data_IF_474146126049
#
_entry.id   IF_474146126049
#
_cell.length_a   1.000
_cell.length_b   1.000
_cell.length_c   1.000
_cell.angle_alpha   90.00
_cell.angle_beta   90.00
_cell.angle_gamma   90.00
#
_symmetry.space_group_name_H-M   'P 1'
#
loop_
_entity.id
_entity.type
_entity.pdbx_description
1 polymer ?
#
# COMPACT_ATOMS: atom_id res chain seq x y z
N UNK A 1 -8.14 6.72 -19.71
CA UNK A 1 -7.58 6.07 -18.78
C UNK A 1 -8.16 6.19 -17.22
N UNK A 2 -8.03 5.87 -16.34
CA UNK A 2 -8.76 5.56 -14.84
C UNK A 2 -7.75 6.51 -14.16
N UNK A 3 -8.80 7.26 -13.10
CA UNK A 3 -7.63 8.60 -12.46
C UNK A 3 -8.78 9.04 -11.00
N UNK A 4 -7.59 9.73 -10.23
CA UNK A 4 -8.49 9.81 -8.96
C UNK A 4 -8.39 11.82 -8.70
N UNK A 5 -9.17 12.11 -8.28
CA UNK A 5 -9.26 13.66 -7.96
C UNK A 5 -9.68 14.13 -6.41
N UNK A 6 -8.86 14.53 -5.83
CA UNK A 6 -8.37 15.22 -4.21
C UNK A 6 -9.71 15.90 -4.71
N UNK A 7 -10.48 15.74 -3.41
CA UNK A 7 -11.90 17.14 -3.50
C UNK A 7 -11.32 18.10 -1.87
N UNK A 8 -10.82 18.95 -1.74
CA UNK A 8 -10.76 20.17 -0.33
C UNK A 8 -12.04 20.66 -0.12
N UNK A 9 -12.66 20.06 1.16
CA UNK A 9 -13.75 20.90 1.52
C UNK A 9 -13.13 22.13 2.53
N UNK A 10 -13.38 23.30 2.28
CA UNK A 10 -13.71 24.55 3.05
C UNK A 10 -14.75 25.21 3.20
N UNK A 11 -15.56 25.55 4.49
CA UNK A 11 -17.23 25.24 4.92
C UNK A 11 -17.96 24.66 3.98
N UNK A 12 -18.67 25.41 2.83
CA UNK A 12 -19.76 24.55 1.86
C UNK A 12 -19.31 24.68 0.92
N UNK A 13 -17.75 24.84 0.45
CA UNK A 13 -17.23 25.11 -0.79
C UNK A 13 -16.31 23.43 -0.94
N UNK A 14 -16.12 22.96 -2.55
CA UNK A 14 -15.54 21.93 -2.33
C UNK A 14 -13.64 22.54 -4.11
N UNK A 15 -13.35 22.46 -3.68
CA UNK A 15 -11.96 22.69 -4.78
C UNK A 15 -11.85 21.37 -4.70
N UNK A 16 -11.23 21.00 -6.25
CA UNK A 16 -10.65 20.03 -7.20
C UNK A 16 -9.16 19.99 -7.26
N UNK A 17 -8.66 19.12 -6.53
CA UNK A 17 -7.02 19.10 -7.21
C UNK A 17 -6.93 18.49 -8.78
N UNK A 18 -5.60 18.29 -8.84
CA UNK A 18 -5.65 17.51 -10.36
C UNK A 18 -5.90 16.28 -10.32
N UNK A 19 -6.32 15.54 -11.61
CA UNK A 19 -6.01 14.83 -11.55
C UNK A 19 -4.79 13.50 -11.70
N UNK A 20 -4.88 12.42 -10.78
CA UNK A 20 -4.11 11.44 -10.55
C UNK A 20 -4.34 10.31 -11.55
N UNK A 21 -3.22 9.85 -12.32
CA UNK A 21 -3.55 8.32 -13.37
C UNK A 21 -3.80 7.36 -11.51
N UNK A 22 -4.88 6.53 -11.60
CA UNK A 22 -4.56 5.09 -11.10
C UNK A 22 -4.19 3.92 -12.08
N UNK A 23 -3.03 3.38 -12.14
CA UNK A 23 -2.64 2.55 -12.85
C UNK A 23 -2.91 1.37 -12.49
N UNK A 24 -4.44 1.01 -13.48
CA UNK A 24 -5.08 -0.43 -13.10
C UNK A 24 -4.15 -1.38 -13.96
N UNK A 25 -3.74 -2.43 -13.31
CA UNK A 25 -2.67 -3.36 -14.19
C UNK A 25 -3.69 -3.96 -14.90
N UNK A 26 -4.98 -4.48 -15.24
CA UNK A 26 -5.88 -5.05 -15.36
C UNK A 26 -7.14 -4.71 -16.02
N UNK A 27 -6.95 -3.60 -16.58
CA UNK A 27 -8.50 -2.32 -17.37
C UNK A 27 -8.91 -3.12 -18.41
N UNK A 28 -9.00 -4.10 -18.68
CA UNK A 28 -9.61 -5.55 -19.41
C UNK A 28 -11.45 -5.22 -19.04
N UNK A 29 -11.83 -3.77 -19.70
CA UNK A 29 -13.29 -3.30 -19.87
C UNK A 29 -14.14 -2.79 -18.32
N UNK A 30 -13.26 -1.91 -16.81
CA UNK A 30 -13.71 -1.99 -15.96
C UNK A 30 -14.82 -1.15 -15.76
N UNK A 31 -15.39 -0.01 -17.35
CA UNK A 31 -15.93 1.10 -17.23
C UNK A 31 -17.37 1.03 -18.35
N UNK A 32 -17.38 -0.37 -18.81
CA UNK A 32 -18.13 -0.49 -19.87
C UNK A 32 -19.58 -0.69 -19.20
N UNK A 33 -20.18 -0.56 -17.85
CA UNK A 33 -21.48 -0.57 -17.69
C UNK A 33 -21.52 0.67 -16.31
N UNK A 34 -22.75 1.30 -16.79
CA UNK A 34 -22.88 2.69 -16.16
C UNK A 34 -23.47 2.17 -14.59
N UNK A 35 -23.91 1.29 -14.82
CA UNK A 35 -24.28 0.91 -13.18
C UNK A 35 -23.30 0.38 -12.11
N UNK A 36 -22.55 0.12 -12.13
CA UNK A 36 -21.58 -0.72 -11.84
C UNK A 36 -21.44 0.36 -10.51
N UNK A 37 -21.52 0.58 -9.11
CA UNK A 37 -20.80 0.83 -7.99
C UNK A 37 -19.70 0.77 -7.77
N UNK A 38 -18.75 1.75 -7.51
CA UNK A 38 -17.44 1.32 -7.03
C UNK A 38 -17.65 1.48 -4.99
N UNK A 39 -18.01 0.85 -4.15
CA UNK A 39 -17.51 1.12 -3.10
C UNK A 39 -16.01 1.40 -2.42
N UNK A 40 -16.05 2.31 -1.40
CA UNK A 40 -15.20 3.08 -1.10
C UNK A 40 -15.38 2.81 0.56
N UNK A 41 -14.11 2.18 1.13
CA UNK A 41 -13.24 2.18 2.53
C UNK A 41 -12.36 3.29 2.97
N UNK A 42 -12.18 3.56 3.99
CA UNK A 42 -11.00 4.23 4.50
C UNK A 42 -10.77 3.94 5.59
N UNK A 43 -9.59 3.03 5.53
CA UNK A 43 -8.67 3.16 6.66
C UNK A 43 -7.97 3.98 7.29
N UNK A 44 -8.38 4.42 8.39
CA UNK A 44 -7.94 5.66 9.16
C UNK A 44 -7.04 5.58 9.95
N UNK A 45 -6.44 4.37 10.50
CA UNK A 45 -5.03 3.79 11.02
C UNK A 45 -4.36 4.11 9.88
N UNK A 46 -4.52 3.51 8.46
CA UNK A 46 -3.07 3.87 7.70
C UNK A 46 -3.56 5.10 6.42
N UNK A 47 -4.60 5.69 7.19
CA UNK A 47 -4.58 7.21 6.09
C UNK A 47 -4.67 6.96 4.68
N UNK A 48 -5.43 5.34 4.46
CA UNK A 48 -5.93 4.99 3.01
C UNK A 48 -7.58 4.59 2.82
N UNK A 49 -7.78 5.21 1.32
CA UNK A 49 -8.32 4.83 0.75
C UNK A 49 -8.34 3.60 -0.26
N UNK A 50 -9.63 2.53 0.28
CA UNK A 50 -9.71 1.09 -0.52
C UNK A 50 -10.66 1.42 -1.28
N UNK A 51 -10.76 0.71 -2.62
CA UNK A 51 -11.56 0.71 -3.37
C UNK A 51 -11.37 -0.76 -4.02
N UNK A 52 -12.86 -1.69 -4.43
CA UNK A 52 -12.50 -2.70 -4.89
C UNK A 52 -12.86 -2.32 -6.29
N UNK A 53 -12.21 -3.53 -7.25
CA UNK A 53 -11.72 -3.83 -8.54
C UNK A 53 -12.31 -5.18 -8.64
N UNK A 54 -13.14 -5.41 -10.05
CA UNK A 54 -13.69 -6.70 -10.49
C UNK A 54 -14.16 -6.67 -11.91
N UNK A 55 -13.15 -7.88 -12.31
CA UNK A 55 -13.51 -7.91 -13.92
C UNK A 55 -13.66 -9.05 -13.97
N UNK A 56 -13.73 -10.13 -15.75
CA UNK A 56 -14.38 -11.10 -15.96
C UNK A 56 -13.38 -11.69 -15.43
N UNK A 57 -12.06 -12.21 -14.39
CA UNK A 57 -11.12 -13.09 -14.23
C UNK A 57 -10.64 -12.74 -13.21
N UNK A 58 -10.52 -11.57 -11.92
CA UNK A 58 -10.26 -11.38 -10.82
C UNK A 58 -10.90 -10.55 -9.97
N UNK A 59 -11.01 -10.51 -8.39
CA UNK A 59 -11.18 -9.57 -7.94
C UNK A 59 -9.91 -8.45 -7.31
N UNK A 60 -10.04 -7.10 -7.33
CA UNK A 60 -9.09 -6.79 -6.53
C UNK A 60 -8.98 -5.64 -5.77
N UNK A 61 -8.59 -5.33 -4.54
CA UNK A 61 -8.29 -4.34 -3.59
C UNK A 61 -7.56 -3.48 -4.21
N UNK A 62 -7.81 -2.08 -4.41
CA UNK A 62 -6.77 -0.92 -4.57
C UNK A 62 -6.88 -0.18 -3.33
N UNK A 63 -5.45 0.14 -2.56
CA UNK A 63 -5.27 1.07 -2.03
C UNK A 63 -4.66 1.94 -2.58
N UNK A 64 -5.49 3.37 -2.30
CA UNK A 64 -4.98 4.63 -2.59
C UNK A 64 -4.69 5.67 -1.15
N UNK A 65 -3.70 6.44 -1.46
CA UNK A 65 -3.33 7.56 -0.39
C UNK A 65 -3.20 8.90 -0.87
N UNK A 66 -4.07 9.54 -0.20
CA UNK A 66 -3.99 10.99 -0.58
C UNK A 66 -2.94 12.18 0.06
N UNK A 67 -1.79 12.67 -0.72
CA UNK A 67 -1.04 13.30 -0.56
C UNK A 67 -1.07 14.90 -0.97
N UNK A 68 -1.18 15.74 -0.28
CA UNK A 68 -1.63 17.41 -0.85
C UNK A 68 -3.05 17.51 -1.55
N UNK A 69 -2.99 17.35 -2.98
CA UNK A 69 -3.76 17.78 -3.44
C UNK A 69 -4.12 16.27 -4.62
N UNK A 70 -2.95 15.47 -4.62
CA UNK A 70 -2.76 14.17 -5.29
C UNK A 70 -3.56 12.87 -4.73
N UNK A 71 -3.71 11.88 -5.81
CA UNK A 71 -4.12 10.82 -5.19
C UNK A 71 -2.91 9.41 -5.69
N UNK A 72 -2.23 8.87 -4.82
CA UNK A 72 -1.57 7.60 -5.16
C UNK A 72 -2.24 6.47 -5.29
N UNK A 73 -1.92 5.67 -5.67
CA UNK A 73 -2.26 4.44 -5.97
C UNK A 73 -0.86 3.92 -5.10
N UNK A 74 -1.08 2.81 -4.23
CA UNK A 74 0.44 2.19 -3.05
C UNK A 74 0.22 1.15 -3.34
N UNK A 75 -0.83 -0.13 -3.88
CA UNK A 75 -0.75 -1.19 -3.32
C UNK A 75 -2.20 -1.46 -3.82
N UNK A 76 -2.41 -3.01 -4.49
CA UNK A 76 -3.16 -4.38 -4.94
C UNK A 76 -3.01 -5.20 -4.30
N UNK A 77 -4.19 -5.56 -3.64
CA UNK A 77 -4.23 -7.28 -3.28
C UNK A 77 -5.27 -7.60 -3.76
N UNK A 78 -4.88 -8.91 -4.65
CA UNK A 78 -5.89 -9.95 -5.55
C UNK A 78 -6.49 -10.42 -4.37
N UNK A 79 -7.68 -10.43 -4.72
CA UNK A 79 -8.84 -11.44 -2.93
C UNK A 79 -9.14 -12.79 -4.29
N UNK A 80 -9.23 -12.76 -5.49
CA UNK A 80 -10.09 -13.46 -5.97
C UNK A 80 -9.31 -13.64 -7.56
N UNK A 81 -8.74 -14.84 -7.57
CA UNK A 81 -8.52 -15.36 -9.10
C UNK A 81 -9.36 -16.11 -9.54
N UNK A 82 -8.87 -15.91 -10.84
CA UNK A 82 -10.17 -17.27 -12.11
C UNK A 82 -9.44 -18.10 -11.83
N UNK A 83 -10.02 -19.49 -11.81
CA UNK A 83 -9.66 -20.76 -11.87
C UNK A 83 -10.21 -21.05 -13.15
N UNK A 84 -9.74 -22.28 -13.64
CA UNK A 84 -10.15 -23.03 -15.09
C UNK A 84 -11.22 -23.28 -14.53
N UNK A 85 -12.08 -24.04 -13.69
CA UNK A 85 -13.40 -24.31 -13.17
C UNK A 85 -14.22 -23.32 -12.44
N UNK A 86 -13.99 -21.65 -12.54
CA UNK A 86 -14.68 -21.06 -11.74
C UNK A 86 -14.61 -19.33 -12.44
N UNK A 87 -15.57 -18.92 -12.93
CA UNK A 87 -16.08 -17.71 -13.57
C UNK A 87 -16.18 -16.90 -12.60
N UNK A 88 -15.28 -15.70 -11.89
CA UNK A 88 -16.02 -14.53 -11.54
C UNK A 88 -16.84 -13.62 -12.20
N UNK A 89 -18.18 -13.93 -11.85
CA UNK A 89 -19.14 -12.75 -12.22
C UNK A 89 -19.12 -12.26 -10.72
N UNK A 90 -18.37 -11.03 -10.17
CA UNK A 90 -18.53 -10.29 -9.19
C UNK A 90 -19.39 -9.27 -9.28
N UNK A 91 -20.57 -8.97 -9.10
CA UNK A 91 -21.05 -7.77 -9.40
C UNK A 91 -21.45 -6.68 -8.21
N UNK A 92 -20.40 -7.32 -7.22
CA UNK A 92 -20.97 -6.69 -5.60
C UNK A 92 -19.41 -7.69 -5.45
N UNK A 93 -18.34 -6.53 -5.10
CA UNK A 93 -17.31 -6.25 -4.03
C UNK A 93 -17.36 -5.35 -2.96
N UNK A 94 -17.80 -5.63 -1.95
CA UNK A 94 -17.43 -4.29 -1.06
C UNK A 94 -16.43 -4.29 0.18
N UNK A 95 -15.78 -3.24 -0.08
CA UNK A 95 -14.63 -3.53 1.22
C UNK A 95 -15.15 -2.28 2.42
N UNK A 96 -14.88 -2.92 3.71
CA UNK A 96 -15.67 -2.24 4.84
C UNK A 96 -14.15 -2.19 5.83
N UNK A 97 -14.10 -1.05 6.53
CA UNK A 97 -13.10 -0.59 7.25
C UNK A 97 -13.54 -1.21 9.16
N UNK A 98 -12.93 -2.16 9.63
CA UNK A 98 -12.95 -2.75 11.04
C UNK A 98 -12.05 -1.71 11.61
N UNK A 99 -12.56 -0.83 12.90
CA UNK A 99 -11.84 0.19 13.43
C UNK A 99 -10.60 -0.85 14.42
N UNK A 100 -11.65 -1.59 15.02
CA UNK A 100 -11.21 -2.27 16.04
C UNK A 100 -10.24 -3.25 16.03
N UNK A 101 -9.81 -4.23 14.91
CA UNK A 101 -8.88 -4.71 14.91
C UNK A 101 -7.86 -4.30 13.21
N UNK A 102 -8.44 -3.00 12.51
CA UNK A 102 -7.69 -1.92 11.98
C UNK A 102 -7.29 -3.18 10.69
N UNK A 103 -8.41 -3.63 10.19
CA UNK A 103 -8.39 -4.55 9.29
C UNK A 103 -9.65 -3.98 8.16
N UNK A 104 -9.12 -4.10 6.52
CA UNK A 104 -10.35 -4.14 5.91
C UNK A 104 -10.87 -5.88 5.67
N UNK A 105 -12.28 -5.55 5.58
CA UNK A 105 -12.79 -6.57 5.46
C UNK A 105 -13.59 -6.80 3.83
N UNK A 106 -13.45 -7.31 2.77
CA UNK A 106 -13.89 -7.04 1.88
C UNK A 106 -15.27 -8.62 1.62
N UNK A 107 -16.28 -8.32 1.47
CA UNK A 107 -17.31 -9.12 1.09
C UNK A 107 -17.88 -8.96 -0.32
N UNK A 108 -17.82 -10.49 -0.44
CA UNK A 108 -18.22 -10.45 -2.50
C UNK A 108 -18.83 -11.88 -2.81
N UNK A 109 -19.61 -11.45 -3.77
CA UNK A 109 -20.25 -12.63 -4.59
C UNK A 109 -19.00 -13.35 -5.01
N UNK A 110 -19.70 -14.57 -5.85
CA UNK A 110 -19.02 -15.19 -7.59
C UNK A 110 -19.64 -16.32 -7.45
N UNK A 111 -19.78 -16.45 -8.52
CA UNK A 111 -20.44 -17.78 -9.30
C UNK A 111 -19.37 -18.97 -10.14
N UNK A 112 -20.27 -20.01 -9.14
CA UNK A 112 -19.69 -21.14 -9.91
C UNK A 112 -20.08 -22.06 -10.92
N UNK A 113 -19.29 -21.89 -12.40
CA UNK A 113 -19.73 -22.55 -13.50
C UNK A 113 -20.21 -23.56 -13.44
N UNK A 114 -19.48 -24.90 -12.49
CA UNK A 114 -19.34 -25.98 -12.47
C UNK A 114 -20.80 -26.60 -11.42
N UNK A 115 -20.96 -25.58 -10.24
CA UNK A 115 -22.42 -26.12 -9.28
C UNK A 115 -23.49 -24.73 -9.65
N UNK A 116 -23.79 -24.00 -10.90
CA UNK A 116 -24.57 -23.83 -11.28
C UNK A 116 -24.96 -22.52 -10.23
N UNK A 117 -24.74 -22.13 -8.96
CA UNK A 117 -24.77 -20.95 -8.21
C UNK A 117 -23.77 -19.67 -7.85
N UNK A 118 -24.73 -18.91 -7.54
CA UNK A 118 -24.25 -17.77 -6.61
C UNK A 118 -23.55 -17.86 -5.33
N UNK A 119 -22.57 -17.36 -4.89
CA UNK A 119 -22.21 -18.01 -3.24
C UNK A 119 -21.55 -16.69 -2.84
N UNK A 120 -21.58 -16.18 -1.69
CA UNK A 120 -20.92 -15.12 -0.40
C UNK A 120 -19.65 -15.44 -0.06
N UNK A 121 -18.65 -14.72 -0.33
CA UNK A 121 -17.30 -14.71 0.43
C UNK A 121 -16.85 -13.49 1.36
N UNK A 122 -16.28 -13.25 2.45
CA UNK A 122 -15.62 -12.00 2.41
C UNK A 122 -13.97 -12.71 2.62
N UNK A 123 -13.20 -11.69 2.52
CA UNK A 123 -12.24 -12.14 2.97
C UNK A 123 -11.43 -10.77 4.01
N UNK A 124 -10.35 -10.98 4.69
CA UNK A 124 -9.71 -10.18 5.59
C UNK A 124 -8.75 -9.81 4.97
N UNK A 125 -8.28 -8.38 4.31
CA UNK A 125 -7.14 -7.89 4.03
C UNK A 125 -6.16 -7.18 5.42
N UNK A 126 -5.53 -7.89 5.09
CA UNK A 126 -4.04 -7.11 5.48
C UNK A 126 -3.11 -6.06 4.95
N UNK A 127 -3.44 -4.89 5.25
CA UNK A 127 -2.71 -3.84 4.60
C UNK A 127 -1.31 -4.46 4.79
N UNK A 128 -0.06 -4.60 3.61
CA UNK A 128 0.82 -5.03 3.62
C UNK A 128 1.70 -4.10 4.25
N UNK A 129 1.29 -2.77 4.26
CA UNK A 129 2.41 -2.10 4.75
C UNK A 129 1.65 -0.79 5.75
N UNK A 130 2.72 -1.06 6.95
CA UNK A 130 2.96 -0.50 8.22
C UNK A 130 2.51 1.25 7.65
N UNK A 131 2.27 2.19 8.05
CA UNK A 131 2.69 3.04 8.33
C UNK A 131 3.71 3.88 8.08
N UNK A 132 4.87 3.80 7.29
CA UNK A 132 5.78 4.32 7.17
C UNK A 132 5.13 5.73 6.11
N UNK A 133 5.52 6.61 6.99
CA UNK A 133 5.51 8.13 6.81
C UNK A 133 6.74 8.52 5.98
N UNK A 134 7.67 7.35 5.86
CA UNK A 134 9.35 7.34 5.68
C UNK A 134 9.43 8.41 4.19
N UNK A 135 10.28 9.75 4.18
CA UNK A 135 10.57 9.98 3.29
C UNK A 135 12.20 10.42 3.64
N UNK A 136 12.60 10.73 1.97
CA UNK A 136 14.29 11.48 2.39
C UNK A 136 14.47 12.83 3.31
N UNK A 137 13.25 13.16 3.44
CA UNK A 137 13.34 14.52 4.42
C UNK A 137 13.08 14.30 5.68
N UNK A 138 12.30 12.90 6.22
CA UNK A 138 12.02 12.78 7.68
C UNK A 138 12.90 11.36 8.05
N UNK A 139 13.60 10.83 6.87
CA UNK A 139 14.93 10.01 7.62
C UNK A 139 15.70 10.64 7.93
N UNK A 140 15.79 10.17 9.86
CA UNK A 140 17.20 10.74 10.19
C UNK A 140 18.55 9.46 10.43
N UNK A 141 18.18 8.24 10.68
CA UNK A 141 19.19 7.62 10.71
C UNK A 141 18.51 5.97 11.24
N UNK A 142 19.38 5.21 11.96
CA UNK A 142 19.37 4.33 12.57
C UNK A 142 19.08 4.45 14.19
N UNK A 143 18.58 3.73 14.99
CA UNK A 143 18.83 3.28 16.18
C UNK A 143 19.57 2.56 16.32
N UNK A 144 20.46 2.69 17.51
CA UNK A 144 22.05 2.22 17.74
C UNK A 144 21.46 0.81 18.81
N UNK A 145 19.86 0.59 18.85
CA UNK A 145 19.44 -0.62 19.02
C UNK A 145 17.81 -0.51 19.19
N UNK A 146 17.60 -1.89 20.32
CA UNK A 146 16.23 -2.11 20.18
C UNK A 146 15.32 -1.07 21.30
N UNK A 147 14.32 -0.86 20.89
CA UNK A 147 14.10 0.42 22.26
C UNK A 147 12.55 -0.10 22.59
N UNK A 148 11.84 -0.09 23.81
CA UNK A 148 10.62 0.01 23.82
C UNK A 148 9.77 1.56 24.00
N UNK A 149 8.32 1.06 23.37
CA UNK A 149 7.44 2.26 23.27
C UNK A 149 7.85 2.98 24.66
N UNK A 150 8.34 4.55 24.79
CA UNK A 150 8.48 5.17 25.94
C UNK A 150 10.05 5.31 26.57
N UNK A 151 10.58 4.52 26.13
CA UNK A 151 12.20 4.87 26.02
C UNK A 151 12.89 5.77 25.29
N UNK A 152 13.78 6.55 25.70
CA UNK A 152 14.31 7.27 24.84
C UNK A 152 15.65 6.93 24.28
N UNK A 153 15.47 6.72 22.88
CA UNK A 153 16.45 5.97 21.91
C UNK A 153 17.78 7.20 21.30
N UNK A 154 18.64 6.44 21.08
CA UNK A 154 19.84 6.74 20.69
C UNK A 154 19.98 6.62 19.08
N UNK A 155 19.88 7.79 17.95
CA UNK A 155 19.71 7.85 16.58
C UNK A 155 21.27 8.26 16.20
N UNK A 156 21.69 7.42 15.01
CA UNK A 156 22.79 7.19 14.39
C UNK A 156 22.09 8.13 13.06
N UNK A 157 22.90 9.65 13.11
CA UNK A 157 22.23 9.94 12.11
C UNK A 157 23.60 10.04 10.45
N UNK A 158 23.15 11.17 9.54
CA UNK A 158 24.03 10.65 8.59
C UNK A 158 25.17 11.40 9.03
N UNK A 159 26.37 10.64 8.15
CA UNK A 159 27.83 11.22 8.37
C UNK A 159 28.25 10.25 9.45
N UNK A 160 27.66 9.28 10.02
CA UNK A 160 28.33 8.53 10.85
C UNK A 160 28.02 6.65 10.57
N UNK A 161 29.04 5.90 11.05
CA UNK A 161 29.34 4.86 11.03
C UNK A 161 28.07 3.77 11.57
N UNK A 162 26.94 3.48 11.12
CA UNK A 162 26.54 2.40 12.04
C UNK A 162 26.73 0.90 11.86
N UNK A 163 27.69 0.23 12.77
CA UNK A 163 27.75 -0.77 12.58
C UNK A 163 27.31 -2.15 13.50
N UNK A 164 25.51 -1.88 13.67
CA UNK A 164 24.64 -2.88 14.43
C UNK A 164 23.94 -3.48 13.14
N UNK A 165 24.98 -3.64 11.92
CA UNK A 165 23.53 -4.18 10.77
C UNK A 165 23.88 -5.23 10.56
N UNK A 166 23.63 -6.40 9.63
CA UNK A 166 23.82 -7.43 9.29
C UNK A 166 23.20 -7.87 8.14
N UNK A 167 24.11 -9.15 7.43
CA UNK A 167 24.09 -9.32 5.97
C UNK A 167 24.25 -8.00 4.77
N UNK A 168 24.92 -7.23 5.18
CA UNK A 168 25.49 -6.70 3.91
C UNK A 168 26.67 -6.95 2.65
N UNK A 169 26.26 -6.78 1.62
CA UNK A 169 27.13 -6.84 1.36
C UNK A 169 28.41 -5.47 1.03
N UNK A 170 29.87 -5.17 0.77
CA UNK A 170 30.03 -4.14 0.93
C UNK A 170 30.70 -3.40 -0.60
N UNK A 171 30.10 -2.14 -0.14
CA UNK A 171 30.30 -1.41 -1.45
C UNK A 171 28.63 -1.14 -2.23
N UNK A 172 28.13 -1.98 -1.79
CA UNK A 172 26.82 -1.66 -2.40
C UNK A 172 25.89 -0.60 -1.77
N UNK A 173 25.13 0.09 -2.26
CA UNK A 173 24.11 1.11 -1.56
C UNK A 173 22.84 0.50 -1.40
N UNK A 174 22.29 1.10 0.05
CA UNK A 174 21.14 0.62 0.69
C UNK A 174 20.05 1.44 0.92
N UNK A 175 18.98 0.69 0.31
CA UNK A 175 17.77 1.62 0.49
C UNK A 175 16.84 1.16 1.73
N UNK A 176 16.23 1.70 2.68
CA UNK A 176 15.23 1.86 3.92
C UNK A 176 13.84 1.09 2.95
N UNK A 177 13.73 0.15 3.48
CA UNK A 177 12.17 -0.52 3.29
C UNK A 177 11.10 -0.17 4.31
N UNK A 178 9.83 -0.30 3.80
CA UNK A 178 8.54 -0.09 4.34
C UNK A 178 8.28 0.00 5.90
N UNK A 179 9.03 -2.38 5.85
CA UNK A 179 9.13 -2.52 7.14
C UNK A 179 10.60 -2.06 8.35
N UNK A 180 11.06 -0.96 7.75
CA UNK A 180 12.27 -0.60 8.48
C UNK A 180 13.44 -1.45 7.79
N UNK A 181 13.65 -2.40 7.20
CA UNK A 181 14.99 -3.21 6.98
C UNK A 181 15.62 -2.84 5.69
N UNK A 182 16.97 -3.21 5.10
CA UNK A 182 17.55 -2.54 4.09
C UNK A 182 17.89 -3.58 3.26
N UNK A 183 17.58 -3.35 1.60
CA UNK A 183 17.97 -3.84 0.79
C UNK A 183 18.95 -2.89 -0.33
N UNK A 184 19.00 -3.60 -1.46
CA UNK A 184 20.14 -2.92 -2.63
C UNK A 184 19.34 -2.51 -3.72
N UNK A 185 18.10 -2.97 -3.75
CA UNK A 185 16.58 -2.48 -4.62
C UNK A 185 16.52 -1.60 -3.63
N UNK A 186 16.08 -0.04 -4.29
CA UNK A 186 14.93 1.13 -3.77
C UNK A 186 13.54 0.79 -3.44
N UNK A 187 12.74 0.55 -2.47
CA UNK A 187 11.36 0.73 -2.20
C UNK A 187 10.40 1.45 -3.33
N UNK A 188 9.63 0.87 -4.22
CA UNK A 188 8.92 1.69 -4.90
C UNK A 188 8.54 2.90 -4.97
N UNK A 189 7.75 2.67 -3.15
CA UNK A 189 7.18 3.59 -2.87
C UNK A 189 8.35 5.35 -2.29
N UNK A 190 9.05 4.27 -1.27
CA UNK A 190 10.02 5.36 -0.38
C UNK A 190 11.21 5.83 -0.94
N UNK A 191 12.03 5.20 -2.09
CA UNK A 191 12.99 5.23 -2.18
C UNK A 191 14.20 6.09 -1.57
N UNK A 192 14.22 5.57 0.08
CA UNK A 192 14.75 6.82 1.00
C UNK A 192 16.38 5.57 1.07
N UNK A 193 17.21 6.27 0.19
CA UNK A 193 18.42 5.82 0.25
C UNK A 193 18.71 5.85 1.78
N UNK A 194 19.70 4.80 2.72
CA UNK A 194 20.15 4.89 3.55
C UNK A 194 21.64 4.95 3.96
N UNK A 195 22.30 4.58 2.67
CA UNK A 195 24.07 4.35 2.63
C UNK A 195 24.90 3.41 2.25
N UNK A 196 26.03 3.59 2.47
CA UNK A 196 27.27 2.82 1.57
C UNK A 196 27.37 1.72 2.50
N UNK A 197 27.66 0.28 2.42
CA UNK A 197 27.86 -0.88 3.19
C UNK A 197 29.60 -0.54 3.38
N UNK A 198 30.12 -0.26 4.20
CA UNK A 198 31.38 -0.72 4.48
C UNK A 198 31.84 -2.32 4.79
N UNK A 199 31.30 -2.55 5.26
CA UNK A 199 31.56 -3.85 5.66
C UNK A 199 29.86 -5.28 5.86
N UNK A 200 29.91 -6.07 6.05
CA UNK A 200 28.94 -7.28 6.27
C UNK A 200 28.07 -6.47 7.37
N UNK A 201 28.37 -6.12 8.75
CA UNK A 201 27.71 -5.26 9.64
C UNK A 201 28.02 -3.64 9.99
N UNK A 202 28.49 -3.26 8.91
CA UNK A 202 29.11 -1.68 8.96
C UNK A 202 28.40 -1.00 7.22
N UNK A 203 27.47 -0.04 7.63
CA UNK A 203 26.74 1.06 6.92
C UNK A 203 27.36 2.66 7.19
N UNK A 204 27.91 3.03 5.91
CA UNK A 204 28.28 4.78 6.41
C UNK A 204 26.74 5.64 6.03
N UNK A 205 26.40 6.28 6.91
CA UNK A 205 24.58 6.37 6.65
C UNK A 205 24.87 7.76 5.96
N UNK A 206 24.25 7.61 5.02
CA UNK A 206 24.37 9.19 3.86
C UNK A 206 22.83 9.33 3.12
N UNK A 207 22.87 10.57 2.95
CA UNK A 207 21.23 11.21 2.93
C UNK A 207 21.57 11.90 1.15
#
# INVERSE_FOLDING_TARGET
>A
GNFGICGKINGTSISFGEKSPIPLQFADNLFGDSSITYPLAYDSNAKRFVFTIYGSNRGEAVFCEVVGDKVFTRDFIIFRNRTSSHSITTNYAMPTYDSDNQKIIVSYGYYLSGAAGYYGAAMVLTTPYTNSTLTSENFLGFSNGAYSNGQTATVQIAGIVDDAQSGLTPGEGYFVQGDGTLNTNADEKFRVFAGTALSSTKIHISK
#
